data_IF_330148824579
#
_entry.id   IF_330148824579
#
_cell.length_a   1.000
_cell.length_b   1.000
_cell.length_c   1.000
_cell.angle_alpha   90.00
_cell.angle_beta   90.00
_cell.angle_gamma   90.00
#
_symmetry.space_group_name_H-M   'P 1'
#
loop_
_entity.id
_entity.type
_entity.pdbx_description
1 polymer ?
#
# COMPACT_ATOMS: atom_id res chain seq x y z
N UNK A 1 42.72 -37.52 -11.55
CA UNK A 1 41.76 -37.47 -10.44
C UNK A 1 42.00 -35.83 -10.27
N UNK A 2 41.32 -34.62 -10.48
CA UNK A 2 42.08 -33.25 -9.53
C UNK A 2 41.32 -31.87 -10.12
N UNK A 3 41.02 -31.96 -11.74
CA UNK A 3 41.12 -30.40 -12.39
C UNK A 3 39.71 -30.06 -12.25
N UNK A 4 39.18 -30.42 -11.97
CA UNK A 4 37.54 -30.01 -11.86
C UNK A 4 36.88 -29.68 -10.53
N UNK A 5 37.83 -29.17 -9.14
CA UNK A 5 37.43 -28.51 -8.21
C UNK A 5 37.81 -27.07 -7.91
N UNK A 6 38.74 -26.60 -8.90
CA UNK A 6 39.64 -25.26 -8.58
C UNK A 6 38.95 -24.01 -9.55
N UNK A 7 37.65 -24.46 -10.80
CA UNK A 7 36.92 -23.70 -11.65
C UNK A 7 35.62 -23.09 -10.60
N UNK A 8 34.98 -23.54 -10.01
CA UNK A 8 33.74 -23.64 -9.21
C UNK A 8 33.86 -22.60 -8.44
N UNK A 9 34.90 -22.73 -7.65
CA UNK A 9 35.17 -22.04 -6.62
C UNK A 9 35.40 -20.59 -5.89
N UNK A 10 36.32 -20.22 -7.70
CA UNK A 10 36.60 -18.44 -7.76
C UNK A 10 34.42 -17.70 -8.38
N UNK A 11 33.80 -18.34 -8.89
CA UNK A 11 32.66 -17.92 -9.26
C UNK A 11 31.57 -17.77 -7.96
N UNK A 12 31.71 -18.63 -6.96
CA UNK A 12 31.02 -18.20 -6.21
C UNK A 12 31.39 -17.16 -5.20
N UNK A 13 32.45 -16.96 -4.66
CA UNK A 13 32.99 -15.83 -4.00
C UNK A 13 32.78 -14.17 -4.35
N UNK A 14 32.47 -14.48 -6.07
CA UNK A 14 32.63 -12.80 -6.80
C UNK A 14 31.07 -12.38 -6.70
N UNK A 15 30.02 -13.81 -6.54
CA UNK A 15 28.43 -13.39 -7.04
C UNK A 15 28.20 -12.78 -5.30
N UNK A 16 28.68 -13.46 -4.15
CA UNK A 16 28.68 -12.98 -2.56
C UNK A 16 28.81 -11.45 -2.77
N UNK A 17 30.10 -10.73 -3.37
CA UNK A 17 30.49 -10.06 -2.89
C UNK A 17 29.49 -8.67 -3.69
N UNK A 18 28.83 -9.32 -5.18
CA UNK A 18 28.03 -7.95 -5.86
C UNK A 18 26.73 -7.95 -4.99
N UNK A 19 26.15 -9.25 -4.58
CA UNK A 19 24.91 -8.84 -3.92
C UNK A 19 24.99 -8.09 -2.71
N UNK A 20 26.09 -8.63 -2.20
CA UNK A 20 26.01 -7.54 -0.46
C UNK A 20 26.74 -6.36 -0.48
N UNK A 21 27.01 -5.97 -1.46
CA UNK A 21 27.15 -4.43 -1.79
C UNK A 21 26.39 -3.82 -2.21
N UNK A 22 25.29 -4.62 -2.98
CA UNK A 22 23.93 -3.66 -3.41
C UNK A 22 23.12 -3.72 -2.32
N UNK A 23 22.87 -4.73 -2.04
CA UNK A 23 21.84 -4.91 -0.38
C UNK A 23 22.73 -3.97 0.85
N UNK A 24 24.06 -3.25 0.85
CA UNK A 24 23.83 -2.79 1.95
C UNK A 24 23.88 -1.43 1.12
N UNK A 25 23.91 -0.98 0.21
CA UNK A 25 23.98 0.63 -0.22
C UNK A 25 22.45 0.87 -0.69
N UNK A 26 21.56 -0.57 -0.53
CA UNK A 26 19.69 -0.42 -0.49
C UNK A 26 19.62 -0.35 0.88
N UNK A 27 20.30 -0.75 1.84
CA UNK A 27 20.08 -0.84 3.12
C UNK A 27 20.37 0.17 3.70
N UNK A 28 21.55 0.86 3.75
CA UNK A 28 21.94 2.17 3.60
C UNK A 28 21.12 3.18 3.13
N UNK A 29 20.86 3.12 2.19
CA UNK A 29 19.89 4.21 1.67
C UNK A 29 18.70 4.11 2.54
N UNK A 30 18.07 2.63 2.57
CA UNK A 30 16.96 2.81 3.08
C UNK A 30 16.88 3.41 4.75
N UNK A 31 18.27 3.10 5.00
CA UNK A 31 18.58 3.17 6.83
C UNK A 31 18.85 4.93 6.64
N UNK A 32 19.95 5.22 5.75
CA UNK A 32 20.05 6.83 5.62
C UNK A 32 19.04 7.81 5.08
N UNK A 33 18.62 7.69 4.84
CA UNK A 33 17.30 8.23 4.55
C UNK A 33 16.50 8.95 5.35
N UNK A 34 17.00 9.50 6.11
CA UNK A 34 16.42 10.84 6.61
C UNK A 34 15.52 11.39 5.83
N UNK A 35 14.26 10.94 5.91
CA UNK A 35 12.89 11.28 5.17
C UNK A 35 12.63 12.48 5.26
N UNK A 36 12.77 13.60 4.39
CA UNK A 36 13.03 15.11 4.89
C UNK A 36 11.69 15.63 5.76
N UNK A 37 11.27 16.16 6.79
CA UNK A 37 10.39 16.46 7.61
C UNK A 37 9.02 16.84 6.00
N UNK A 38 9.60 17.26 5.26
CA UNK A 38 8.59 17.88 3.52
C UNK A 38 8.18 16.67 3.37
N UNK A 39 8.82 15.16 2.83
CA UNK A 39 8.53 14.27 2.74
C UNK A 39 7.21 13.35 3.59
N UNK A 40 7.61 13.71 4.87
CA UNK A 40 6.81 13.50 6.03
C UNK A 40 5.30 14.00 5.91
N UNK A 41 5.60 15.13 6.34
CA UNK A 41 4.57 16.10 6.06
C UNK A 41 3.52 16.17 5.23
N UNK A 42 4.33 15.87 3.53
CA UNK A 42 3.37 15.56 2.79
C UNK A 42 2.27 14.17 2.68
N UNK A 43 3.07 12.73 3.22
CA UNK A 43 2.57 11.82 3.22
C UNK A 43 1.47 11.60 4.44
N UNK A 44 1.87 12.75 5.57
CA UNK A 44 1.11 12.67 6.35
C UNK A 44 -0.58 13.93 5.90
N UNK A 45 -0.12 14.71 5.44
CA UNK A 45 -1.52 15.70 4.69
C UNK A 45 -2.30 15.22 3.94
N UNK A 46 -1.72 13.93 2.83
CA UNK A 46 -2.15 12.96 2.29
C UNK A 46 -3.06 11.56 2.90
N UNK A 47 -2.43 11.24 3.84
CA UNK A 47 -3.62 10.25 4.99
C UNK A 47 -4.87 11.49 5.05
N UNK A 48 -4.31 12.33 5.54
CA UNK A 48 -5.67 13.03 5.90
C UNK A 48 -6.20 13.56 4.90
N UNK A 49 -6.27 13.63 4.26
CA UNK A 49 -7.10 13.83 2.71
C UNK A 49 -7.93 12.80 2.01
N UNK A 50 -7.00 11.47 2.20
CA UNK A 50 -7.56 10.37 2.19
C UNK A 50 -8.82 9.68 2.98
N UNK A 51 -8.59 10.29 3.99
CA UNK A 51 -9.68 9.73 5.20
C UNK A 51 -10.79 10.42 4.91
N UNK A 52 -10.65 12.19 4.59
CA UNK A 52 -11.35 12.79 4.64
C UNK A 52 -12.74 12.50 2.91
N UNK A 53 -11.86 11.63 1.95
CA UNK A 53 -12.34 11.80 0.45
C UNK A 53 -13.19 9.94 0.99
N UNK A 54 -12.42 9.23 1.75
CA UNK A 54 -13.10 7.77 2.16
C UNK A 54 -13.96 8.31 2.86
N UNK A 55 -14.25 8.73 3.58
CA UNK A 55 -15.72 9.58 4.65
C UNK A 55 -16.87 10.15 3.95
N UNK A 56 -16.45 10.99 2.81
CA UNK A 56 -17.67 11.43 1.83
C UNK A 56 -18.16 10.41 0.61
N UNK A 57 -17.19 9.57 0.10
CA UNK A 57 -17.60 8.63 -0.43
C UNK A 57 -18.19 7.28 -0.15
N UNK A 58 -17.70 7.34 1.58
CA UNK A 58 -17.90 6.45 2.61
C UNK A 58 -19.73 6.07 3.08
N UNK A 59 -19.90 7.84 3.34
CA UNK A 59 -21.34 8.09 3.37
C UNK A 59 -22.27 7.96 2.07
N UNK A 60 -21.63 8.47 1.00
CA UNK A 60 -22.17 8.28 -0.19
C UNK A 60 -22.58 7.19 -0.56
N UNK A 61 -22.13 5.83 -0.36
CA UNK A 61 -22.21 4.15 -0.72
C UNK A 61 -22.91 3.68 0.36
N UNK A 62 -22.82 4.19 1.53
CA UNK A 62 -23.53 3.95 2.76
C UNK A 62 -25.50 4.08 2.54
N UNK A 63 -25.26 5.29 1.80
CA UNK A 63 -26.43 6.45 1.50
C UNK A 63 -27.58 5.07 0.52
N UNK A 64 -26.54 5.38 -0.66
CA UNK A 64 -27.17 4.75 -1.66
C UNK A 64 -27.71 3.19 -1.37
N UNK A 65 -26.81 2.60 -0.76
CA UNK A 65 -27.45 1.15 -0.01
C UNK A 65 -28.53 0.85 0.99
N UNK A 66 -28.38 1.76 1.88
CA UNK A 66 -29.60 2.51 2.58
C UNK A 66 -31.22 2.48 1.72
N UNK A 67 -30.72 3.22 0.41
CA UNK A 67 -32.10 3.97 -0.41
C UNK A 67 -32.49 2.67 -1.50
N UNK A 68 -31.38 1.68 -2.05
CA UNK A 68 -31.79 0.98 -3.16
C UNK A 68 -31.51 -0.26 -3.22
N UNK A 69 -31.09 -0.61 -1.92
CA UNK A 69 -30.75 -2.04 -0.92
C UNK A 69 -31.55 -2.05 0.14
N UNK A 70 -32.51 -1.44 0.12
CA UNK A 70 -32.94 -1.65 2.20
C UNK A 70 -33.27 -3.09 2.99
N UNK A 71 -33.86 -3.51 1.90
CA UNK A 71 -33.55 -5.28 2.18
C UNK A 71 -32.44 -5.84 2.83
N UNK A 72 -31.27 -6.02 1.70
CA UNK A 72 -30.17 -5.99 2.11
C UNK A 72 -29.32 -5.28 3.13
N UNK A 73 -29.36 -4.09 3.01
CA UNK A 73 -29.10 -3.61 4.36
C UNK A 73 -29.41 -3.51 5.87
N UNK A 74 -30.91 -3.62 5.62
CA UNK A 74 -31.43 -4.43 6.95
C UNK A 74 -30.29 -5.96 7.65
N UNK A 75 -30.79 -6.94 6.43
CA UNK A 75 -30.18 -7.87 7.17
C UNK A 75 -28.61 -7.77 7.55
N UNK A 76 -27.69 -7.02 6.96
CA UNK A 76 -26.43 -6.23 7.34
C UNK A 76 -26.15 -6.00 8.14
N UNK A 77 -27.46 -5.40 8.86
CA UNK A 77 -26.98 -4.51 10.14
C UNK A 77 -27.36 -5.49 11.08
N UNK A 78 -28.47 -6.36 10.93
CA UNK A 78 -28.93 -7.48 12.16
C UNK A 78 -27.74 -8.16 11.87
N UNK A 79 -27.17 -9.16 11.08
CA UNK A 79 -26.02 -9.70 11.18
C UNK A 79 -24.53 -9.03 12.24
N UNK A 80 -24.77 -7.96 12.04
CA UNK A 80 -23.57 -7.19 12.96
C UNK A 80 -24.25 -6.63 14.32
N UNK A 81 -25.08 -6.63 14.44
CA UNK A 81 -26.00 -5.92 15.53
C UNK A 81 -25.20 -4.53 15.63
N UNK A 82 -24.88 -3.53 14.59
CA UNK A 82 -24.31 -2.67 15.10
C UNK A 82 -24.55 -1.60 13.54
N UNK A 83 -24.93 -0.66 13.55
CA UNK A 83 -24.96 0.12 12.31
C UNK A 83 -23.26 0.96 12.05
N UNK A 84 -23.27 1.25 13.32
CA UNK A 84 -22.19 1.61 13.82
C UNK A 84 -20.65 0.90 12.91
N UNK A 85 -20.88 0.17 13.57
CA UNK A 85 -20.34 -1.12 12.76
C UNK A 85 -20.21 -1.68 11.39
N UNK A 86 -21.34 -1.08 10.80
CA UNK A 86 -21.41 -1.36 9.28
C UNK A 86 -20.79 -0.30 8.75
N UNK A 87 -21.42 0.66 8.92
CA UNK A 87 -20.32 2.31 8.53
C UNK A 87 -18.20 2.32 8.21
N UNK A 88 -18.48 1.74 9.54
CA UNK A 88 -17.06 1.16 9.89
C UNK A 88 -16.20 0.73 8.59
N UNK A 89 -16.63 -0.45 8.37
CA UNK A 89 -16.50 -1.68 7.45
C UNK A 89 -16.24 -0.48 5.95
N UNK A 90 -17.86 0.10 5.72
CA UNK A 90 -17.53 0.68 4.42
C UNK A 90 -16.59 1.51 4.29
N UNK A 91 -16.42 2.59 5.22
CA UNK A 91 -15.02 3.63 5.52
C UNK A 91 -13.93 2.90 5.13
N UNK A 92 -12.83 2.04 6.34
CA UNK A 92 -12.00 0.99 5.99
C UNK A 92 -12.08 0.22 4.47
N UNK A 93 -13.52 -0.02 3.92
CA UNK A 93 -12.92 -0.70 2.43
C UNK A 93 -12.53 0.40 1.57
N UNK A 94 -13.18 1.85 1.97
CA UNK A 94 -13.42 3.16 0.70
C UNK A 94 -11.70 2.96 1.19
N UNK A 95 -11.19 3.46 1.90
CA UNK A 95 -9.99 4.05 2.47
C UNK A 95 -8.87 3.34 2.08
N UNK A 96 -8.84 1.99 1.86
CA UNK A 96 -8.27 1.14 1.14
C UNK A 96 -8.80 1.39 -0.42
N UNK A 97 -9.82 1.07 -1.06
CA UNK A 97 -9.79 1.39 -2.59
C UNK A 97 -8.83 3.25 -2.68
N UNK A 98 -9.46 4.10 -2.47
CA UNK A 98 -8.26 5.29 -2.37
C UNK A 98 -6.91 4.96 -2.55
N UNK A 99 -6.40 4.66 -1.43
CA UNK A 99 -5.00 4.16 -1.72
C UNK A 99 -4.65 3.26 -2.45
N UNK A 100 -5.42 2.06 -3.02
CA UNK A 100 -5.17 1.32 -4.38
C UNK A 100 -5.55 2.62 -5.43
N UNK A 101 -6.42 3.52 -5.72
CA UNK A 101 -6.34 4.23 -6.48
C UNK A 101 -4.92 5.20 -6.89
N UNK A 102 -4.45 5.65 -5.85
CA UNK A 102 -3.03 6.17 -5.64
C UNK A 102 -1.65 6.14 -5.94
N UNK A 103 -1.69 4.53 -5.58
CA UNK A 103 -0.69 3.42 -6.24
C UNK A 103 -0.85 3.63 -7.69
N UNK A 104 -2.56 2.92 -8.55
CA UNK A 104 -2.38 2.99 -10.01
C UNK A 104 -1.99 4.37 -10.70
N UNK A 105 -2.59 5.74 -10.01
CA UNK A 105 -1.97 7.21 -10.44
C UNK A 105 -0.68 7.13 -10.33
N UNK A 106 0.27 6.84 -9.58
CA UNK A 106 1.80 6.63 -9.76
C UNK A 106 2.58 5.32 -10.33
N UNK A 107 1.62 4.64 -10.77
CA UNK A 107 2.42 3.59 -11.41
C UNK A 107 2.04 4.46 -12.77
N UNK A 108 0.58 4.33 -13.30
CA UNK A 108 0.69 4.96 -14.50
C UNK A 108 1.66 6.09 -14.93
N UNK A 109 2.23 7.36 -13.66
CA UNK A 109 3.03 8.26 -13.91
C UNK A 109 4.59 8.19 -13.81
N UNK A 110 5.21 6.85 -13.67
CA UNK A 110 6.07 6.13 -13.48
C UNK A 110 6.41 5.31 -15.08
N UNK A 111 5.22 5.10 -15.60
CA UNK A 111 5.57 4.15 -16.78
C UNK A 111 5.36 4.99 -17.73
N UNK A 112 4.41 6.31 -17.82
CA UNK A 112 4.58 7.05 -18.81
C UNK A 112 5.60 8.33 -19.07
N UNK A 113 6.64 8.69 -18.07
CA UNK A 113 7.54 9.56 -18.06
C UNK A 113 8.82 8.79 -18.49
N UNK A 114 9.06 7.74 -18.43
CA UNK A 114 9.73 6.66 -18.80
C UNK A 114 10.13 6.46 -20.15
#
# INVERSE_FOLDING_TARGET
MGLGSMAANQGFGQTKGLTGGADKKIFSALKGAKLGKKVIAKEVLWFFGACLISSITGFLVFYLIGEFLTEIFVDFINQLGSLTKFYLRIFLFNLIGVYVARLIVWAVRTVAFN
#
